data_IF_288658638698
#
_entry.id   IF_288658638698
#
_cell.length_a   1.000
_cell.length_b   1.000
_cell.length_c   1.000
_cell.angle_alpha   90.00
_cell.angle_beta   90.00
_cell.angle_gamma   90.00
#
_symmetry.space_group_name_H-M   'P 1'
#
loop_
_entity.id
_entity.type
_entity.pdbx_description
1 polymer ?
#
# COMPACT_ATOMS: atom_id res chain seq x y z
N UNK A 1 -21.19 -1.12 -17.02
CA UNK A 1 -21.28 -0.06 -16.01
C UNK A 1 -21.78 -0.77 -15.00
N UNK A 2 -19.99 -0.55 -13.99
CA UNK A 2 -19.98 -1.07 -12.33
C UNK A 2 -20.42 0.29 -11.77
N UNK A 3 -21.16 0.51 -10.31
CA UNK A 3 -20.88 1.45 -9.77
C UNK A 3 -19.90 1.48 -8.72
N UNK A 4 -19.26 1.76 -8.69
CA UNK A 4 -18.05 2.43 -7.86
C UNK A 4 -18.07 3.27 -6.48
N UNK A 5 -18.60 2.67 -5.63
CA UNK A 5 -18.26 3.62 -4.35
C UNK A 5 -17.13 4.24 -4.04
N UNK A 6 -17.36 5.55 -3.68
CA UNK A 6 -15.74 6.72 -3.64
C UNK A 6 -15.99 7.34 -2.06
N UNK A 7 -14.82 7.40 -1.37
CA UNK A 7 -14.66 8.36 0.10
C UNK A 7 -13.19 9.11 0.06
N UNK A 8 -13.60 10.08 0.73
CA UNK A 8 -12.63 11.07 1.11
C UNK A 8 -11.68 10.44 2.45
N UNK A 9 -10.44 10.12 2.26
CA UNK A 9 -9.31 9.83 3.21
C UNK A 9 -8.43 11.10 3.44
N UNK A 10 -8.26 11.35 4.72
CA UNK A 10 -7.13 12.26 5.38
C UNK A 10 -5.99 11.28 5.57
N UNK A 11 -5.26 11.74 4.52
CA UNK A 11 -4.00 10.95 4.95
C UNK A 11 -2.50 11.57 5.36
N UNK A 12 -1.73 11.39 6.47
CA UNK A 12 -0.65 12.61 7.04
C UNK A 12 0.61 11.16 6.92
N UNK A 13 1.66 12.27 6.98
CA UNK A 13 3.10 11.55 7.82
C UNK A 13 2.52 10.89 9.37
N UNK A 14 3.13 10.10 9.75
CA UNK A 14 3.15 9.51 10.70
C UNK A 14 3.66 10.85 11.94
N UNK A 15 2.41 10.74 13.01
CA UNK A 15 2.56 11.19 14.03
C UNK A 15 1.58 13.07 13.70
N UNK A 16 0.82 12.64 12.18
CA UNK A 16 -0.19 13.29 12.09
C UNK A 16 0.09 14.80 11.67
N UNK A 17 1.36 15.50 11.50
CA UNK A 17 1.87 17.09 11.52
C UNK A 17 1.43 17.31 9.67
N UNK A 18 1.91 16.66 9.09
CA UNK A 18 1.64 16.96 7.62
C UNK A 18 0.56 15.93 6.98
N UNK A 19 -0.21 16.46 6.64
CA UNK A 19 -1.74 15.84 6.48
C UNK A 19 -2.12 16.50 4.97
N UNK A 20 -3.00 15.55 4.27
CA UNK A 20 -3.55 15.77 3.21
C UNK A 20 -4.63 15.11 2.67
N UNK A 21 -6.30 15.82 2.47
CA UNK A 21 -7.28 15.19 2.22
C UNK A 21 -7.30 14.83 0.66
N UNK A 22 -7.81 13.33 0.30
CA UNK A 22 -8.19 12.79 -0.96
C UNK A 22 -9.21 12.14 -1.36
N UNK A 23 -9.78 12.95 -1.69
CA UNK A 23 -11.31 12.34 -2.81
C UNK A 23 -11.03 11.97 -3.51
N UNK A 24 -12.39 11.07 -4.18
CA UNK A 24 -12.59 10.29 -5.03
C UNK A 24 -11.68 8.82 -5.14
N UNK A 25 -11.42 8.38 -3.51
CA UNK A 25 -10.66 6.80 -3.83
C UNK A 25 -11.42 5.74 -3.63
N UNK A 26 -11.16 4.83 -4.24
CA UNK A 26 -12.69 3.89 -4.61
C UNK A 26 -12.66 3.12 -3.41
N UNK A 27 -13.74 2.62 -3.56
CA UNK A 27 -13.92 1.71 -2.03
C UNK A 27 -14.28 -0.07 -2.91
N UNK A 28 -13.01 -0.60 -2.42
CA UNK A 28 -13.08 -2.22 -2.93
C UNK A 28 -12.94 -3.43 -1.36
N UNK A 29 -13.79 -3.77 -1.96
CA UNK A 29 -14.47 -4.93 -0.70
C UNK A 29 -13.24 -6.27 -1.11
N UNK A 30 -12.70 -6.43 -2.28
CA UNK A 30 -12.12 -7.56 -2.63
C UNK A 30 -10.39 -7.50 -2.92
N UNK A 31 -10.00 -6.44 -2.29
CA UNK A 31 -8.79 -5.64 -1.86
C UNK A 31 -8.61 -5.31 -0.36
N UNK A 32 -7.71 -5.77 0.05
CA UNK A 32 -7.54 -4.72 1.14
C UNK A 32 -6.00 -4.04 1.50
N UNK A 33 -5.72 -3.44 2.53
CA UNK A 33 -4.97 -2.24 2.85
C UNK A 33 -5.06 -0.72 2.01
N UNK A 34 -4.46 0.40 2.17
CA UNK A 34 -4.94 1.50 1.28
C UNK A 34 -3.48 1.69 0.21
N UNK A 35 -4.05 1.80 -0.85
CA UNK A 35 -3.00 2.55 -2.09
C UNK A 35 -3.49 3.67 -2.49
N UNK A 36 -2.33 4.49 -2.99
CA UNK A 36 -3.07 6.31 -3.50
C UNK A 36 -1.78 6.65 -4.61
N UNK A 37 -2.17 7.27 -5.53
CA UNK A 37 -1.53 7.56 -6.53
C UNK A 37 -0.80 8.51 -6.63
N UNK A 38 0.69 8.29 -6.55
CA UNK A 38 1.86 9.67 -6.03
C UNK A 38 1.51 10.75 -6.83
N UNK A 39 1.41 11.15 -8.18
CA UNK A 39 0.41 12.29 -8.72
C UNK A 39 -0.35 12.88 -7.43
N UNK A 40 -1.18 12.44 -7.08
CA UNK A 40 -2.07 12.77 -6.18
C UNK A 40 -1.95 13.91 -5.03
N UNK A 41 -0.36 13.15 -4.60
CA UNK A 41 0.32 14.01 -3.07
C UNK A 41 1.06 14.99 -3.36
N UNK A 42 0.68 16.05 -2.87
CA UNK A 42 1.64 17.25 -3.11
C UNK A 42 2.86 16.83 -2.25
N UNK A 43 3.85 17.78 -2.50
CA UNK A 43 5.62 17.45 -2.39
C UNK A 43 5.66 17.44 -0.97
N UNK A 44 5.34 18.13 0.00
CA UNK A 44 5.26 17.98 1.40
C UNK A 44 4.98 16.55 1.41
N UNK A 45 3.81 16.06 1.93
CA UNK A 45 3.30 14.85 2.29
C UNK A 45 4.26 13.88 1.33
N UNK A 46 4.08 14.05 0.29
CA UNK A 46 5.15 12.78 -0.20
C UNK A 46 6.61 12.78 0.29
N UNK A 47 7.58 13.85 0.42
CA UNK A 47 8.31 13.98 1.17
C UNK A 47 8.66 13.22 2.60
N UNK A 48 7.57 13.36 3.40
CA UNK A 48 7.36 13.59 4.62
C UNK A 48 6.95 11.88 5.17
N UNK A 49 6.19 11.01 3.95
CA UNK A 49 5.97 9.88 4.31
C UNK A 49 7.31 8.66 4.31
N UNK A 50 7.55 8.43 5.22
CA UNK A 50 9.24 7.44 5.42
C UNK A 50 8.79 6.32 4.53
N UNK A 51 9.73 5.92 3.73
CA UNK A 51 9.91 5.00 3.32
C UNK A 51 10.24 2.95 3.56
N UNK A 52 9.15 2.28 3.40
CA UNK A 52 9.61 1.26 4.17
C UNK A 52 10.96 0.03 3.48
N UNK A 53 11.18 -0.40 4.83
CA UNK A 53 12.64 -1.17 4.03
C UNK A 53 12.25 -2.50 4.15
N UNK A 54 12.88 -3.45 3.40
CA UNK A 54 13.13 -4.64 3.16
C UNK A 54 13.78 -5.47 4.50
N UNK A 55 13.87 -6.62 4.15
CA UNK A 55 14.80 -7.36 5.32
C UNK A 55 16.14 -6.95 5.21
N UNK A 56 16.13 -7.12 3.49
CA UNK A 56 17.91 -6.53 3.43
C UNK A 56 18.46 -5.30 3.30
N UNK A 57 17.34 -4.49 4.13
CA UNK A 57 17.69 -2.83 4.27
C UNK A 57 17.64 -1.79 3.33
N UNK A 58 17.01 -2.77 2.19
CA UNK A 58 16.78 -1.69 0.45
C UNK A 58 15.20 -1.24 0.21
N UNK A 59 14.73 -0.47 0.07
CA UNK A 59 13.58 -0.07 -0.47
C UNK A 59 12.67 -1.55 -0.47
N UNK A 60 11.69 -1.34 0.33
CA UNK A 60 10.80 -2.28 -0.25
C UNK A 60 9.04 -1.51 -1.09
N UNK A 61 9.31 -1.97 -2.04
CA UNK A 61 8.52 -2.13 -3.29
C UNK A 61 7.22 -3.01 -3.55
N UNK A 62 5.78 -2.76 -3.55
CA UNK A 62 5.03 -3.45 -3.97
C UNK A 62 4.53 -3.64 -5.46
N UNK A 63 4.58 -4.82 -6.27
CA UNK A 63 3.51 -4.70 -7.25
C UNK A 63 2.05 -5.22 -6.24
N UNK A 64 0.67 -4.96 -7.18
CA UNK A 64 -0.21 -5.73 -6.72
C UNK A 64 -1.00 -5.64 -8.35
N UNK A 65 -1.86 -6.99 -8.30
CA UNK A 65 -2.77 -7.23 -9.23
C UNK A 65 -3.87 -6.58 -9.23
N UNK A 66 -4.66 -5.95 -9.98
CA UNK A 66 -5.85 -5.72 -10.31
C UNK A 66 -6.44 -6.46 -11.34
N UNK A 67 -8.03 -6.88 -11.52
CA UNK A 67 -9.10 -7.25 -12.41
C UNK A 67 -8.38 -6.82 -13.85
N UNK A 68 -7.81 -5.90 -14.24
CA UNK A 68 -7.80 -4.95 -15.57
C UNK A 68 -6.34 -4.60 -15.56
N UNK A 69 -5.21 -4.72 -14.43
CA UNK A 69 -3.65 -4.18 -15.01
C UNK A 69 -3.36 -4.50 -13.63
N UNK A 70 -1.78 -3.70 -13.39
CA UNK A 70 -0.89 -3.88 -12.73
C UNK A 70 -0.35 -2.42 -12.04
N UNK A 71 -0.20 -2.53 -10.63
CA UNK A 71 0.30 -0.96 -9.96
C UNK A 71 1.38 -1.55 -9.14
N UNK A 72 2.47 -0.59 -9.19
CA UNK A 72 3.59 -0.16 -8.86
C UNK A 72 4.07 0.53 -8.01
N UNK A 73 4.69 0.43 -6.77
CA UNK A 73 4.86 2.12 -5.85
C UNK A 73 5.87 0.99 -4.52
N UNK A 74 6.30 2.37 -4.31
CA UNK A 74 7.02 2.13 -2.97
C UNK A 74 5.87 1.81 -1.86
N UNK A 75 6.05 1.08 -0.66
CA UNK A 75 5.38 0.82 0.46
C UNK A 75 5.89 1.91 1.27
N UNK A 76 5.22 2.88 2.06
CA UNK A 76 5.06 4.10 2.98
C UNK A 76 4.45 3.56 3.87
N UNK A 77 4.89 4.45 4.93
CA UNK A 77 4.32 4.33 6.45
C UNK A 77 3.57 5.69 6.10
N UNK A 78 2.51 5.71 6.79
CA UNK A 78 1.27 7.23 6.92
C UNK A 78 0.09 6.46 8.05
N UNK A 79 -0.48 7.78 8.72
CA UNK A 79 -1.30 7.74 9.18
C UNK A 79 -2.58 7.94 8.64
N UNK A 80 -3.83 6.93 8.67
CA UNK A 80 -4.99 7.19 7.56
C UNK A 80 -6.09 7.49 8.66
N UNK A 81 -6.74 8.62 8.26
CA UNK A 81 -7.72 9.20 9.22
C UNK A 81 -9.27 8.99 7.83
N UNK A 82 -10.40 8.28 8.51
CA UNK A 82 -11.87 8.77 7.27
C UNK A 82 -13.02 8.59 8.36
N UNK A 83 -13.86 9.65 8.35
CA UNK A 83 -14.80 9.67 9.00
C UNK A 83 -14.92 9.88 10.69
N UNK A 84 -13.52 10.02 11.48
CA UNK A 84 -13.26 10.88 13.07
C UNK A 84 -12.78 8.90 13.31
N UNK A 85 -12.30 8.28 12.43
CA UNK A 85 -11.52 7.04 12.59
C UNK A 85 -10.22 7.67 12.39
N UNK A 86 -9.12 6.73 12.81
CA UNK A 86 -7.51 6.80 13.06
C UNK A 86 -7.19 5.54 12.79
N UNK A 87 -6.24 5.29 12.09
CA UNK A 87 -5.01 4.20 12.10
C UNK A 87 -3.78 4.70 12.05
N UNK A 88 -3.15 4.56 12.95
CA UNK A 88 -1.91 5.23 12.68
C UNK A 88 -0.50 3.74 12.54
N UNK A 89 0.21 4.99 11.64
CA UNK A 89 1.63 3.43 11.49
C UNK A 89 1.50 2.72 10.34
N UNK A 90 0.30 2.90 9.29
CA UNK A 90 -0.11 1.56 8.55
C UNK A 90 1.07 1.83 7.69
N UNK A 91 1.50 0.40 6.70
CA UNK A 91 2.14 0.19 5.25
C UNK A 91 0.84 1.04 4.23
N UNK A 92 1.40 1.91 3.57
CA UNK A 92 0.30 1.97 2.16
C UNK A 92 1.63 1.81 1.08
N UNK A 93 0.64 1.44 -0.11
CA UNK A 93 1.23 1.46 -1.38
C UNK A 93 1.16 2.96 -2.21
N UNK A 94 2.56 3.60 -2.45
CA UNK A 94 2.28 4.49 -3.23
C UNK A 94 3.07 4.69 -4.62
N UNK A 95 1.47 4.27 -5.50
CA UNK A 95 1.68 3.69 -6.60
C UNK A 95 2.17 4.93 -7.77
N UNK A 96 3.00 4.54 -8.90
CA UNK A 96 3.82 5.24 -9.82
C UNK A 96 4.55 6.47 -9.56
N UNK A 97 5.29 6.37 -8.28
CA UNK A 97 6.32 6.80 -7.46
C UNK A 97 7.60 6.95 -8.48
N UNK A 98 7.44 8.17 -8.79
CA UNK A 98 8.80 8.23 -9.78
C UNK A 98 10.27 7.84 -9.55
N UNK A 99 10.39 8.03 -8.03
CA UNK A 99 11.76 7.17 -7.46
C UNK A 99 11.83 5.86 -7.83
N UNK A 100 10.81 5.41 -8.87
CA UNK A 100 10.48 4.03 -8.88
C UNK A 100 9.73 4.02 -10.41
N UNK A 101 10.81 4.40 -11.23
CA UNK A 101 9.63 4.21 -12.72
C UNK A 101 9.31 3.51 -13.18
N UNK A 102 8.63 2.95 -13.90
CA UNK A 102 7.79 2.02 -15.10
C UNK A 102 8.70 0.71 -15.61
N UNK A 103 10.42 1.30 -15.75
CA UNK A 103 11.38 1.19 -16.21
C UNK A 103 12.14 -0.03 -14.79
N UNK A 104 12.22 0.14 -14.08
CA UNK A 104 11.95 -1.04 -12.36
C UNK A 104 11.50 -1.65 -11.87
N UNK A 105 10.10 -2.27 -13.27
CA UNK A 105 8.99 -3.36 -12.96
C UNK A 105 9.96 -4.71 -13.37
N UNK A 106 9.56 -5.86 -12.43
CA UNK A 106 9.86 -6.66 -12.63
C UNK A 106 9.09 -7.21 -13.96
N UNK A 107 9.48 -8.43 -15.04
CA UNK A 107 9.27 -9.10 -15.61
C UNK A 107 7.68 -10.03 -14.94
N UNK A 108 8.35 -10.56 -13.76
CA UNK A 108 6.94 -11.59 -12.57
C UNK A 108 6.11 -10.33 -12.42
N UNK A 109 6.06 -9.17 -12.20
CA UNK A 109 5.17 -8.21 -12.06
C UNK A 109 4.42 -7.84 -13.05
N UNK A 110 4.87 -7.06 -14.70
CA UNK A 110 4.62 -6.94 -15.21
C UNK A 110 3.68 -7.93 -16.16
N UNK A 111 3.95 -9.32 -15.99
CA UNK A 111 3.19 -10.30 -16.49
C UNK A 111 1.95 -11.08 -15.38
N UNK A 112 1.70 -10.35 -14.71
CA UNK A 112 0.63 -10.14 -13.87
C UNK A 112 -1.22 -9.63 -14.54
N UNK A 113 -0.42 -8.31 -15.27
CA UNK A 113 -1.44 -7.55 -15.49
C UNK A 113 -1.57 -7.36 -17.25
N UNK A 114 -2.30 -6.66 -17.97
CA UNK A 114 -1.95 -6.65 -19.54
C UNK A 114 -1.89 -5.13 -19.26
N UNK A 115 -1.90 -4.51 -18.91
CA UNK A 115 -1.98 -2.94 -18.41
C UNK A 115 -1.32 -2.20 -17.15
N UNK A 116 -0.41 -1.46 -17.52
CA UNK A 116 0.06 -0.59 -16.70
C UNK A 116 -1.15 0.68 -15.97
N UNK A 117 -1.39 0.62 -14.60
CA UNK A 117 -2.35 1.47 -13.89
C UNK A 117 -1.89 2.63 -12.63
N UNK A 118 -0.45 2.85 -12.97
CA UNK A 118 0.39 3.55 -12.53
C UNK A 118 -0.21 5.13 -12.34
N UNK A 119 -0.97 5.64 -12.90
CA UNK A 119 -1.89 6.96 -13.23
C UNK A 119 -3.32 6.89 -12.88
N UNK A 120 -4.24 8.10 -12.13
CA UNK A 120 -5.14 8.31 -11.97
C UNK A 120 -5.72 7.50 -13.28
N UNK A 121 -5.62 8.46 -14.69
CA UNK A 121 -6.34 8.13 -15.82
C UNK A 121 -5.90 6.52 -16.10
N UNK A 122 -5.06 5.79 -15.64
CA UNK A 122 -5.32 4.03 -15.78
C UNK A 122 -5.96 3.57 -15.03
N UNK A 123 -5.73 4.00 -13.89
CA UNK A 123 -6.84 3.26 -12.54
C UNK A 123 -7.73 3.66 -12.27
N UNK A 124 -8.31 4.98 -12.38
CA UNK A 124 -10.27 5.53 -12.64
C UNK A 124 -10.36 5.80 -10.95
N UNK A 125 -9.08 6.44 -10.76
CA UNK A 125 -9.19 6.78 -8.85
C UNK A 125 -8.14 7.81 -8.16
N UNK A 126 -8.24 8.09 -7.56
CA UNK A 126 -6.64 9.06 -7.01
C UNK A 126 -6.51 7.56 -6.00
N UNK A 127 -6.64 6.59 -5.44
CA UNK A 127 -6.15 5.73 -4.71
C UNK A 127 -7.58 4.63 -4.47
N UNK A 128 -7.24 3.78 -3.47
CA UNK A 128 -8.29 2.73 -3.56
C UNK A 128 -8.19 1.89 -1.86
N UNK A 129 -8.94 2.08 -1.51
CA UNK A 129 -9.35 1.35 0.21
C UNK A 129 -9.79 0.24 0.10
N UNK A 130 -9.15 -0.52 0.28
CA UNK A 130 -9.38 -2.15 0.52
C UNK A 130 -9.98 -2.79 2.06
N UNK A 131 -11.28 -2.96 1.49
CA UNK A 131 -11.87 -3.07 3.18
C UNK A 131 -12.23 -4.68 3.29
N UNK A 132 -11.44 -5.47 2.40
CA UNK A 132 -11.40 -7.27 2.47
C UNK A 132 -11.17 -7.41 3.80
N UNK A 133 -11.41 -8.84 4.08
CA UNK A 133 -11.86 -9.17 5.37
C UNK A 133 -10.03 -10.21 5.92
N UNK A 134 -9.27 -9.91 5.03
CA UNK A 134 -8.02 -10.43 5.31
C UNK A 134 -7.19 -9.36 6.02
N UNK A 135 -6.32 -10.18 6.71
CA UNK A 135 -5.37 -8.69 7.52
C UNK A 135 -4.16 -8.91 7.39
N UNK A 136 -3.82 -9.56 6.18
CA UNK A 136 -2.28 -9.25 5.34
C UNK A 136 -2.32 -9.12 3.89
N UNK A 137 -2.23 -8.76 3.04
CA UNK A 137 -2.18 -8.99 1.80
C UNK A 137 -2.00 -10.02 1.00
N UNK A 138 -1.19 -11.10 1.50
CA UNK A 138 -0.97 -12.17 0.95
C UNK A 138 -0.56 -13.18 2.28
N UNK A 139 -2.00 -13.02 3.29
CA UNK A 139 -1.88 -14.04 4.69
C UNK A 139 0.16 -14.54 4.96
N UNK A 140 -0.03 -15.56 5.70
CA UNK A 140 1.50 -16.11 5.82
C UNK A 140 2.75 -16.01 4.80
N UNK A 141 2.07 -16.41 3.62
CA UNK A 141 2.63 -16.30 2.09
C UNK A 141 4.30 -15.54 1.83
N UNK A 142 3.80 -14.03 2.14
CA UNK A 142 4.56 -13.25 2.09
C UNK A 142 5.52 -12.61 3.43
N UNK A 143 4.93 -13.58 4.59
CA UNK A 143 5.54 -12.86 5.80
C UNK A 143 7.10 -13.19 5.39
N UNK A 144 7.95 -12.94 6.31
CA UNK A 144 9.38 -13.55 6.94
C UNK A 144 9.00 -14.67 7.64
N UNK A 145 9.86 -15.91 7.46
CA UNK A 145 9.66 -16.98 8.61
C UNK A 145 8.95 -18.21 7.34
N UNK A 146 8.84 -18.34 6.24
CA UNK A 146 8.13 -19.29 5.13
C UNK A 146 9.09 -19.74 4.64
N UNK A 147 9.47 -21.17 4.11
CA UNK A 147 10.52 -21.89 3.50
C UNK A 147 10.89 -21.19 2.16
N UNK A 148 12.12 -21.34 2.15
CA UNK A 148 12.82 -20.23 0.91
C UNK A 148 11.70 -21.34 -0.51
N UNK A 149 11.49 -20.04 -1.31
CA UNK A 149 10.93 -20.67 -2.82
C UNK A 149 9.48 -20.43 -2.93
N UNK A 150 8.77 -19.58 -1.79
CA UNK A 150 7.64 -19.54 -1.59
C UNK A 150 6.78 -17.88 -1.25
N UNK A 151 7.98 -17.42 -2.08
CA UNK A 151 7.59 -15.75 -2.29
C UNK A 151 6.79 -15.98 -3.23
N UNK A 152 5.20 -15.17 -3.23
CA UNK A 152 4.49 -15.54 -4.24
C UNK A 152 5.10 -14.24 -5.07
N UNK A 153 5.62 -14.65 -6.37
CA UNK A 153 5.78 -14.46 -7.54
C UNK A 153 4.97 -12.70 -7.81
N UNK A 154 5.65 -11.49 -7.77
CA UNK A 154 4.88 -10.55 -8.50
C UNK A 154 3.97 -10.05 -7.14
N UNK A 155 4.44 -10.07 -5.68
CA UNK A 155 3.69 -8.94 -4.61
C UNK A 155 4.91 -7.93 -4.19
N UNK A 156 5.78 -8.27 -3.28
CA UNK A 156 6.94 -7.46 -3.12
C UNK A 156 8.32 -7.83 -3.23
N UNK A 157 8.96 -6.32 -3.52
CA UNK A 157 10.58 -6.19 -3.71
C UNK A 157 11.47 -5.63 -2.79
N UNK A 158 12.55 -6.21 -2.72
CA UNK A 158 13.47 -5.67 -2.07
C UNK A 158 14.11 -5.06 -3.53
N UNK A 159 14.27 -3.58 -3.42
CA UNK A 159 15.21 -2.53 -4.54
C UNK A 159 15.97 -1.53 -4.57
N UNK A 160 17.15 -2.28 -4.61
CA UNK A 160 18.49 -1.47 -4.60
C UNK A 160 18.65 -1.13 -6.08
N UNK A 161 19.64 -0.13 -6.07
CA UNK A 161 19.48 0.93 -7.85
C UNK A 161 20.01 -0.19 -8.40
N UNK A 162 20.33 -1.38 -8.87
CA UNK A 162 20.73 -2.27 -9.57
C UNK A 162 19.69 -3.56 -9.60
N UNK A 163 18.40 -2.69 -9.79
CA UNK A 163 17.17 -3.68 -9.93
C UNK A 163 16.28 -4.48 -8.52
N UNK A 164 14.57 -4.32 -8.83
CA UNK A 164 14.29 -4.88 -8.31
C UNK A 164 14.13 -6.27 -8.12
N UNK A 165 14.46 -7.39 -6.90
CA UNK A 165 14.13 -8.98 -6.96
C UNK A 165 13.11 -8.87 -5.69
N UNK A 166 12.35 -9.76 -5.91
CA UNK A 166 11.46 -10.18 -4.81
C UNK A 166 11.57 -10.82 -3.40
N UNK A 167 10.80 -10.80 -2.57
CA UNK A 167 11.53 -10.63 -1.43
C UNK A 167 10.01 -11.18 -0.51
N UNK A 168 10.50 -11.37 0.70
CA UNK A 168 9.49 -12.00 1.79
C UNK A 168 9.48 -10.50 2.60
N UNK A 169 8.05 -9.71 3.35
CA UNK A 169 8.06 -8.86 4.27
C UNK A 169 7.96 -8.92 5.45
N UNK A 170 8.56 -8.32 6.60
CA UNK A 170 8.01 -8.06 8.13
C UNK A 170 6.71 -8.43 7.92
N UNK A 171 6.03 -9.06 9.02
CA UNK A 171 4.84 -8.81 8.94
C UNK A 171 3.92 -7.21 9.47
N UNK A 172 4.42 -6.51 9.92
CA UNK A 172 3.99 -5.30 10.00
C UNK A 172 3.91 -4.45 8.56
N UNK A 173 4.56 -4.36 7.59
CA UNK A 173 4.90 -3.99 5.87
C UNK A 173 3.47 -4.74 5.24
N UNK A 174 2.99 -5.88 5.70
CA UNK A 174 2.10 -6.74 5.17
C UNK A 174 0.59 -6.59 5.63
N UNK A 175 0.27 -5.52 6.61
CA UNK A 175 -0.37 -5.34 7.10
C UNK A 175 -1.58 -4.54 6.75
N UNK A 176 -3.11 -4.70 6.51
CA UNK A 176 -3.87 -3.89 6.46
C UNK A 176 -4.31 -2.99 7.45
N UNK A 177 -4.84 -2.04 7.09
CA UNK A 177 -5.85 -1.14 7.81
C UNK A 177 -6.64 -1.50 8.46
N UNK A 178 -6.63 -2.51 9.05
CA UNK A 178 -7.54 -3.50 10.33
C UNK A 178 -8.05 -2.56 11.07
N UNK A 179 -9.49 -2.29 11.19
CA UNK A 179 -9.94 -1.77 12.69
C UNK A 179 -9.29 -3.08 13.69
N UNK A 180 -8.92 -2.56 14.47
CA UNK A 180 -8.17 -3.95 15.70
C UNK A 180 -9.74 -4.21 16.47
N UNK A 181 -10.15 -5.47 16.33
CA UNK A 181 -11.32 -5.80 17.43
C UNK A 181 -10.44 -5.69 18.88
N UNK A 182 -11.47 -4.86 19.58
CA UNK A 182 -10.20 -5.10 21.10
C UNK A 182 -9.86 -6.57 21.71
N UNK A 183 -8.77 -7.13 21.48
CA UNK A 183 -8.02 -8.37 22.35
C UNK A 183 -8.22 -7.41 24.05
N UNK A 184 -9.26 -8.14 24.56
CA UNK A 184 -9.05 -7.79 25.70
C UNK A 184 -8.18 -8.16 26.77
N UNK A 185 -7.01 -7.19 26.27
CA UNK A 185 -5.78 -7.06 27.76
C UNK A 185 -4.99 -5.95 26.73
N UNK A 186 -4.69 -5.04 27.78
CA UNK A 186 -4.07 -4.03 27.66
C UNK A 186 -4.27 -2.31 26.84
N UNK A 187 -4.26 -1.47 27.14
CA UNK A 187 -4.92 -0.22 26.39
C UNK A 187 -4.25 0.59 25.67
N UNK A 188 -4.37 1.34 24.83
CA UNK A 188 -3.87 2.29 23.74
C UNK A 188 -3.46 1.65 22.46
N UNK A 189 -4.43 1.95 21.68
CA UNK A 189 -4.37 2.21 20.47
C UNK A 189 -5.75 3.10 19.53
N UNK A 190 -6.35 3.11 19.86
CA UNK A 190 -7.60 3.88 19.32
C UNK A 190 -8.04 4.68 20.38
N UNK A 191 -7.34 6.09 20.31
CA UNK A 191 -8.05 7.10 20.48
C UNK A 191 -9.04 7.97 19.77
N UNK A 192 -10.51 7.97 19.82
CA UNK A 192 -11.53 8.67 19.80
C UNK A 192 -10.73 9.86 20.06
N UNK A 193 -10.62 11.05 19.17
CA UNK A 193 -10.57 12.74 19.23
C UNK A 193 -11.65 13.13 20.61
#
# INVERSE_FOLDING_TARGET
MVNTAYVTVTLCAPGGTTCQTIDHVSVDTASFGFRVIASVLNSSLAQALPQTQASSGQPLVECTQFADGYVWGPVKTADLKIGGEEAASVPIQVIGDSAFPTSTVPTDCSSLGKTNENTVAAFGANGILGIGVFREDCGPGCATGVPPGTVPAGTYYSCPPSGCTGTLTPRPAARSCSASTPRATTRSAWRRS
#
